data_IF_826555146123
#
_entry.id   IF_826555146123
#
_cell.length_a   1.000
_cell.length_b   1.000
_cell.length_c   1.000
_cell.angle_alpha   90.00
_cell.angle_beta   90.00
_cell.angle_gamma   90.00
#
_symmetry.space_group_name_H-M   'P 1'
#
loop_
_entity.id
_entity.type
_entity.pdbx_description
1 polymer ?
#
# COMPACT_ATOMS: atom_id res chain seq x y z
N UNK A 1 -40.27 21.90 -6.94
CA UNK A 1 -40.11 21.49 -5.23
C UNK A 1 -38.69 21.08 -4.59
N UNK A 2 -38.01 21.95 -3.85
CA UNK A 2 -37.08 21.81 -3.36
C UNK A 2 -36.76 21.75 -2.15
N UNK A 3 -36.59 20.40 -1.47
CA UNK A 3 -36.40 19.56 0.13
C UNK A 3 -35.51 20.65 0.72
N UNK A 4 -35.56 21.36 1.60
CA UNK A 4 -34.66 21.78 2.28
C UNK A 4 -34.41 21.11 3.85
N UNK A 5 -33.40 19.94 3.86
CA UNK A 5 -33.19 19.17 4.88
C UNK A 5 -32.23 20.12 6.62
N UNK A 6 -32.47 20.37 7.07
CA UNK A 6 -31.91 21.56 8.39
C UNK A 6 -31.87 20.15 9.47
N UNK A 7 -30.38 20.10 9.56
CA UNK A 7 -30.03 19.13 10.82
C UNK A 7 -29.53 20.22 11.74
N UNK A 8 -30.38 20.32 13.05
CA UNK A 8 -29.09 21.49 13.46
C UNK A 8 -28.39 20.29 14.82
N UNK A 9 -27.37 20.80 15.01
CA UNK A 9 -26.08 20.56 15.65
C UNK A 9 -26.56 20.57 17.04
N UNK A 10 -26.56 20.33 18.09
CA UNK A 10 -26.72 20.61 19.27
C UNK A 10 -25.31 21.49 20.24
N UNK A 11 -25.46 22.01 20.42
CA UNK A 11 -24.01 22.84 20.80
C UNK A 11 -23.86 24.47 20.83
N UNK A 12 -24.48 24.46 22.27
CA UNK A 12 -24.76 25.74 22.56
C UNK A 12 -25.19 27.60 22.02
N UNK A 13 -26.09 28.11 23.07
CA UNK A 13 -26.44 29.39 22.40
C UNK A 13 -25.73 30.38 22.37
N UNK A 14 -25.26 30.72 21.19
CA UNK A 14 -24.86 32.32 21.13
C UNK A 14 -25.42 32.46 19.56
N UNK A 15 -25.98 33.97 20.18
CA UNK A 15 -26.77 34.85 18.53
C UNK A 15 -27.85 34.42 17.94
N UNK A 16 -28.45 34.68 17.14
CA UNK A 16 -29.42 34.22 16.01
C UNK A 16 -28.80 33.80 15.09
N UNK A 17 -28.90 32.41 14.62
CA UNK A 17 -28.02 31.87 13.44
C UNK A 17 -28.17 32.61 12.07
N UNK A 18 -27.38 33.26 11.71
CA UNK A 18 -26.91 34.08 10.47
C UNK A 18 -27.63 33.56 9.58
N UNK A 19 -28.20 33.53 7.95
CA UNK A 19 -28.95 32.60 7.36
C UNK A 19 -27.44 31.67 6.43
N UNK A 20 -27.15 30.63 6.77
CA UNK A 20 -26.26 29.94 6.10
C UNK A 20 -27.00 29.29 5.08
N UNK A 21 -26.48 29.12 3.86
CA UNK A 21 -27.37 28.14 2.71
C UNK A 21 -25.91 26.83 2.44
N UNK A 22 -25.96 25.73 2.53
CA UNK A 22 -25.74 24.82 2.31
C UNK A 22 -26.01 24.46 1.21
N UNK A 23 -25.20 24.17 -0.16
CA UNK A 23 -25.13 24.26 -1.57
C UNK A 23 -24.65 22.75 -2.13
N UNK A 24 -24.73 21.69 -2.21
CA UNK A 24 -24.35 20.39 -2.34
C UNK A 24 -23.51 20.55 -3.50
N UNK A 25 -22.58 20.13 -3.99
CA UNK A 25 -21.70 19.81 -4.88
C UNK A 25 -21.83 18.10 -5.32
N UNK A 26 -22.10 18.04 -6.49
CA UNK A 26 -21.41 16.42 -6.83
C UNK A 26 -21.16 16.41 -8.36
N UNK A 27 -20.41 15.36 -8.88
CA UNK A 27 -19.67 15.12 -9.79
C UNK A 27 -20.29 13.58 -10.77
N UNK A 28 -21.01 13.66 -11.89
CA UNK A 28 -21.98 12.55 -11.92
C UNK A 28 -22.82 11.91 -11.34
N UNK A 29 -23.37 13.05 -10.01
CA UNK A 29 -23.86 11.95 -9.44
C UNK A 29 -23.39 11.36 -8.03
N UNK A 30 -21.81 11.59 -7.95
CA UNK A 30 -21.19 11.61 -6.71
C UNK A 30 -21.09 12.85 -5.86
N UNK A 31 -21.26 12.74 -4.59
CA UNK A 31 -21.32 13.56 -3.79
C UNK A 31 -19.73 14.13 -3.35
N UNK A 32 -19.45 15.21 -3.86
CA UNK A 32 -18.22 15.36 -3.30
C UNK A 32 -17.55 16.52 -2.45
N UNK A 33 -18.42 17.19 -1.95
CA UNK A 33 -18.96 18.00 -0.91
C UNK A 33 -20.11 19.18 -1.11
N UNK A 34 -20.07 20.26 0.00
CA UNK A 34 -20.91 21.35 -0.08
C UNK A 34 -20.63 22.54 -0.12
N UNK A 35 -20.72 23.60 -0.76
CA UNK A 35 -20.54 25.00 -0.33
C UNK A 35 -21.41 25.59 1.26
N UNK A 36 -20.83 26.18 2.04
CA UNK A 36 -21.07 26.35 3.64
C UNK A 36 -21.35 27.81 2.41
N UNK A 37 -22.37 28.60 2.44
CA UNK A 37 -22.42 30.24 2.36
C UNK A 37 -23.16 30.63 3.47
N UNK A 38 -22.60 31.83 4.07
CA UNK A 38 -22.80 32.88 5.58
C UNK A 38 -22.38 34.09 4.84
N UNK A 39 -22.77 35.11 5.69
CA UNK A 39 -22.62 36.49 6.02
C UNK A 39 -21.26 36.72 5.38
N UNK A 40 -20.54 35.83 6.12
CA UNK A 40 -18.97 36.41 6.30
C UNK A 40 -18.21 35.56 4.93
N UNK A 41 -19.01 35.21 4.33
CA UNK A 41 -18.20 34.33 2.86
C UNK A 41 -18.81 32.80 2.69
N UNK A 42 -18.28 32.37 1.76
CA UNK A 42 -18.34 30.84 1.34
C UNK A 42 -17.24 29.78 1.47
N UNK A 43 -17.11 28.92 2.26
CA UNK A 43 -16.35 27.51 2.82
C UNK A 43 -16.57 26.49 1.68
N UNK A 44 -16.14 25.80 1.43
CA UNK A 44 -16.17 24.20 0.27
C UNK A 44 -15.69 23.30 1.85
N UNK A 45 -16.57 22.46 1.88
CA UNK A 45 -16.62 21.19 2.62
C UNK A 45 -16.72 20.18 1.68
N UNK A 46 -15.63 19.42 1.86
CA UNK A 46 -15.51 18.16 1.47
C UNK A 46 -16.70 16.77 1.78
N UNK A 47 -16.80 16.09 1.52
CA UNK A 47 -17.35 14.62 1.32
C UNK A 47 -16.09 13.76 1.36
N UNK A 48 -15.18 13.45 2.65
CA UNK A 48 -14.42 12.18 3.04
C UNK A 48 -15.05 10.87 3.40
N UNK A 49 -14.65 9.96 1.63
CA UNK A 49 -15.47 8.59 2.57
C UNK A 49 -14.22 8.01 2.81
N UNK A 50 -14.48 7.96 4.44
CA UNK A 50 -13.88 7.25 5.32
C UNK A 50 -14.14 5.55 5.20
N UNK A 51 -14.49 5.30 4.87
CA UNK A 51 -14.64 3.95 4.36
C UNK A 51 -13.72 3.16 3.55
N UNK A 52 -13.74 4.35 2.59
CA UNK A 52 -12.54 4.29 0.78
C UNK A 52 -10.95 4.74 1.82
N UNK A 53 -10.85 5.55 2.40
CA UNK A 53 -9.80 5.76 2.84
C UNK A 53 -8.96 4.81 4.05
N UNK A 54 -9.85 4.23 4.93
CA UNK A 54 -9.44 3.25 5.99
C UNK A 54 -9.39 2.24 4.70
N UNK A 55 -10.12 1.66 3.73
CA UNK A 55 -9.72 0.53 2.71
C UNK A 55 -8.41 1.05 2.26
N UNK A 56 -8.16 2.10 1.49
CA UNK A 56 -7.09 2.51 0.67
C UNK A 56 -5.74 2.38 1.59
N UNK A 57 -5.73 2.54 3.09
CA UNK A 57 -5.00 2.81 4.06
C UNK A 57 -4.78 1.43 4.63
N UNK A 58 -5.64 0.64 4.80
CA UNK A 58 -5.02 -0.97 5.20
C UNK A 58 -4.80 -1.77 3.79
N UNK A 59 -4.96 -1.16 2.31
CA UNK A 59 -4.24 -2.01 1.63
C UNK A 59 -2.60 -1.55 1.25
N UNK A 60 -2.53 -0.24 1.36
CA UNK A 60 -1.10 -0.25 1.17
C UNK A 60 -0.83 -0.47 2.48
N UNK A 61 -0.88 -0.55 3.84
CA UNK A 61 -0.33 -1.11 5.10
C UNK A 61 0.07 -2.84 4.38
N UNK A 62 -0.98 -3.08 3.75
CA UNK A 62 -0.86 -4.90 3.82
C UNK A 62 0.09 -4.79 2.20
N UNK A 63 0.43 -4.00 1.21
CA UNK A 63 0.96 -4.37 0.42
C UNK A 63 2.33 -3.67 0.89
N UNK A 64 3.05 -2.98 1.61
CA UNK A 64 3.83 -2.60 2.67
C UNK A 64 4.74 -3.61 3.33
N UNK A 65 3.61 -4.60 3.82
CA UNK A 65 4.10 -5.91 4.44
C UNK A 65 4.80 -6.54 4.22
N UNK A 66 3.59 -7.11 3.27
CA UNK A 66 4.70 -8.34 1.48
C UNK A 66 5.82 -7.85 1.05
N UNK A 67 6.48 -6.72 1.16
CA UNK A 67 6.81 -6.35 0.39
C UNK A 67 8.44 -5.82 1.38
N UNK A 68 8.26 -5.96 2.60
CA UNK A 68 9.20 -5.89 3.64
C UNK A 68 9.66 -7.20 3.64
N UNK A 69 8.47 -8.66 4.04
CA UNK A 69 8.70 -9.90 3.95
C UNK A 69 9.39 -10.42 2.66
N UNK A 70 9.16 -9.90 1.49
CA UNK A 70 10.19 -10.50 0.44
C UNK A 70 11.75 -9.59 0.41
N UNK A 71 11.80 -8.76 0.76
CA UNK A 71 12.92 -8.20 0.85
C UNK A 71 14.03 -8.69 2.06
N UNK A 72 13.20 -9.23 3.19
CA UNK A 72 13.87 -9.72 4.50
C UNK A 72 14.19 -10.94 3.66
N UNK A 73 13.46 -11.74 3.36
CA UNK A 73 13.59 -13.07 2.29
C UNK A 73 14.73 -13.26 1.07
N UNK A 74 14.40 -12.27 0.40
CA UNK A 74 15.52 -12.20 -0.36
C UNK A 74 16.88 -11.75 0.46
N UNK A 75 17.16 -11.23 1.16
CA UNK A 75 18.29 -10.32 2.40
C UNK A 75 18.75 -11.37 2.88
N UNK A 76 18.23 -12.37 3.59
CA UNK A 76 18.88 -13.68 4.25
C UNK A 76 19.17 -14.44 3.21
N UNK A 77 19.38 -14.57 1.68
CA UNK A 77 19.71 -15.42 0.57
C UNK A 77 21.55 -14.33 1.13
N UNK A 78 22.15 -15.11 1.91
CA UNK A 78 23.75 -15.04 1.53
C UNK A 78 24.07 -14.91 0.39
N UNK A 79 24.89 -14.03 -0.57
CA UNK A 79 25.45 -14.78 -1.87
C UNK A 79 26.66 -15.52 -1.80
N UNK A 80 26.35 -16.69 -2.27
CA UNK A 80 26.60 -17.74 -2.48
C UNK A 80 28.21 -17.78 -2.90
N UNK A 81 28.56 -16.58 -3.45
CA UNK A 81 30.04 -16.10 -4.09
C UNK A 81 30.82 -14.75 -2.87
N UNK A 82 31.78 -14.95 -2.46
CA UNK A 82 32.30 -13.78 -1.83
C UNK A 82 33.51 -13.09 -2.40
N UNK A 83 34.79 -13.37 -2.02
CA UNK A 83 35.19 -11.82 -2.94
C UNK A 83 36.04 -12.25 -4.36
N UNK A 84 35.70 -11.52 -5.44
CA UNK A 84 36.49 -11.82 -6.47
C UNK A 84 37.03 -10.69 -7.09
N UNK A 85 38.31 -11.16 -6.83
CA UNK A 85 39.61 -10.71 -7.19
C UNK A 85 40.34 -10.90 -8.47
N UNK A 86 40.69 -9.72 -9.17
CA UNK A 86 41.83 -9.78 -10.02
C UNK A 86 43.46 -9.93 -10.22
N UNK A 87 43.88 -10.71 -10.47
CA UNK A 87 45.48 -10.77 -10.68
C UNK A 87 46.25 -10.77 -11.63
N UNK A 88 47.27 -10.20 -11.31
CA UNK A 88 48.19 -8.95 -12.48
C UNK A 88 48.31 -10.29 -13.52
N UNK A 89 47.80 -10.04 -14.56
CA UNK A 89 47.68 -10.81 -15.87
C UNK A 89 46.00 -11.67 -16.18
N UNK A 90 44.91 -11.19 -15.86
CA UNK A 90 43.81 -11.27 -15.76
C UNK A 90 42.99 -12.45 -15.78
N UNK A 91 43.43 -13.46 -14.76
CA UNK A 91 42.67 -13.94 -14.19
C UNK A 91 41.82 -13.51 -13.31
N UNK A 92 40.50 -14.25 -13.10
CA UNK A 92 39.51 -13.63 -11.88
C UNK A 92 39.45 -15.10 -10.70
N UNK A 93 40.10 -14.87 -9.49
CA UNK A 93 39.99 -15.47 -8.34
C UNK A 93 38.30 -15.23 -7.32
N UNK A 94 38.12 -16.12 -7.64
CA UNK A 94 36.71 -16.24 -6.77
C UNK A 94 36.98 -17.08 -5.17
N UNK A 95 36.82 -16.54 -4.49
CA UNK A 95 36.84 -17.00 -2.67
C UNK A 95 35.57 -17.11 -2.38
N UNK A 96 35.37 -18.31 -1.20
CA UNK A 96 34.22 -18.01 -0.40
C UNK A 96 33.09 -18.63 -1.56
N UNK A 97 33.18 -19.64 -2.17
CA UNK A 97 32.19 -20.67 -3.08
C UNK A 97 31.31 -21.65 -1.95
N UNK A 98 30.71 -21.22 -1.59
CA UNK A 98 29.70 -22.38 -0.89
C UNK A 98 28.93 -23.16 -1.80
N UNK A 99 30.12 -23.98 -2.20
CA UNK A 99 29.23 -24.57 -3.33
C UNK A 99 27.52 -25.03 -2.85
N UNK A 100 26.44 -24.59 -4.04
CA UNK A 100 25.10 -24.15 -3.41
C UNK A 100 24.39 -25.78 -2.82
N UNK A 101 24.01 -25.85 -2.08
CA UNK A 101 23.70 -27.17 -1.80
C UNK A 101 22.75 -27.58 -2.74
N UNK A 102 23.20 -28.66 -3.15
CA UNK A 102 22.44 -29.40 -4.37
C UNK A 102 21.16 -29.75 -3.91
N UNK A 103 20.59 -29.80 -2.91
CA UNK A 103 19.18 -30.20 -2.34
C UNK A 103 19.21 -29.16 -1.41
N UNK A 104 18.29 -28.05 -1.61
CA UNK A 104 17.35 -27.35 -0.52
C UNK A 104 16.69 -28.18 0.15
N UNK A 105 17.45 -28.26 1.29
CA UNK A 105 17.00 -29.20 2.63
C UNK A 105 15.74 -28.44 3.22
N UNK A 106 14.91 -27.02 2.51
CA UNK A 106 13.45 -26.81 2.69
C UNK A 106 12.66 -27.23 2.27
N UNK A 107 11.63 -27.69 3.20
CA UNK A 107 10.49 -27.62 2.78
C UNK A 107 9.63 -27.23 1.51
N UNK A 108 8.90 -27.77 0.81
CA UNK A 108 8.34 -27.87 -0.62
C UNK A 108 7.39 -25.91 -0.28
N UNK A 109 7.44 -25.15 -0.82
CA UNK A 109 6.75 -24.40 -0.37
C UNK A 109 5.37 -24.18 -1.17
N UNK A 110 4.01 -23.91 -0.86
CA UNK A 110 2.97 -24.30 -0.84
C UNK A 110 2.58 -24.12 -2.44
N UNK A 111 3.11 -23.15 -3.50
CA UNK A 111 2.98 -22.59 -4.28
C UNK A 111 3.49 -23.56 -5.45
N UNK A 112 4.62 -24.26 -4.90
CA UNK A 112 5.27 -25.50 -5.87
C UNK A 112 4.58 -26.54 -5.41
N UNK A 113 3.17 -26.68 -4.64
CA UNK A 113 3.05 -27.77 -4.86
C UNK A 113 1.75 -27.54 -5.73
N UNK A 114 0.92 -26.45 -5.61
CA UNK A 114 -0.16 -26.21 -6.87
C UNK A 114 0.36 -26.14 -7.95
N UNK A 115 1.51 -25.48 -8.38
CA UNK A 115 2.18 -25.26 -9.51
C UNK A 115 2.55 -26.81 -10.64
N UNK A 116 2.63 -27.88 -9.33
CA UNK A 116 3.10 -28.72 -10.00
C UNK A 116 4.46 -28.83 -10.50
N UNK A 117 5.34 -27.94 -9.95
CA UNK A 117 6.42 -27.56 -10.67
C UNK A 117 8.13 -29.00 -10.15
N UNK A 118 8.66 -29.20 -11.11
CA UNK A 118 9.13 -30.07 -10.84
C UNK A 118 10.22 -29.74 -10.45
N UNK A 119 11.18 -30.11 -9.55
CA UNK A 119 12.69 -30.39 -8.99
C UNK A 119 13.81 -30.16 -10.33
N UNK A 120 14.44 -29.31 -11.05
CA UNK A 120 15.84 -29.78 -11.54
C UNK A 120 16.73 -30.46 -10.98
N UNK A 121 16.80 -31.54 -11.45
CA UNK A 121 17.66 -31.95 -10.72
C UNK A 121 19.31 -32.18 -11.74
N UNK A 122 20.09 -32.04 -11.30
CA UNK A 122 21.54 -32.13 -12.34
C UNK A 122 21.54 -33.45 -12.53
N UNK A 123 21.50 -33.22 -13.99
CA UNK A 123 22.31 -34.78 -15.00
C UNK A 123 23.66 -34.90 -14.68
N UNK A 124 23.95 -36.13 -14.06
CA UNK A 124 25.46 -36.48 -13.84
C UNK A 124 26.04 -36.03 -15.12
#
# INVERSE_FOLDING_TARGET
>A
MTTSTTTALDGRTTAAPAPVTVLPVADGGRPIGAWVVGPDGAAFRPVVDLTLLGGAALAAAGAATVAIAVAVAAGRRRPDIGTVTMGPGGWVSVKRTALPPLRSGAPRPWWARALRTRRLVPQP
#
